data_IF_652670177404
#
_entry.id   IF_652670177404
#
_cell.length_a   1.000
_cell.length_b   1.000
_cell.length_c   1.000
_cell.angle_alpha   90.00
_cell.angle_beta   90.00
_cell.angle_gamma   90.00
#
_symmetry.space_group_name_H-M   'P 1'
#
loop_
_entity.id
_entity.type
_entity.pdbx_description
1 polymer ?
#
# COMPACT_ATOMS: atom_id res chain seq x y z
N UNK A 1 13.59 8.97 -2.97
CA UNK A 1 12.09 8.89 -4.26
C UNK A 1 10.96 9.59 -3.86
N UNK A 2 10.28 10.70 -4.94
CA UNK A 2 8.92 11.31 -4.00
C UNK A 2 8.15 10.52 -5.01
N UNK A 3 6.42 10.53 -4.37
CA UNK A 3 5.35 9.93 -4.65
C UNK A 3 5.07 9.90 -6.53
N UNK A 4 5.52 11.29 -6.97
CA UNK A 4 5.33 10.89 -8.59
C UNK A 4 5.96 9.82 -9.01
N UNK A 5 7.86 10.36 -8.66
CA UNK A 5 8.33 9.33 -9.26
C UNK A 5 8.03 7.86 -8.83
N UNK A 6 7.87 6.81 -7.70
CA UNK A 6 7.24 6.09 -7.63
C UNK A 6 6.16 5.81 -8.53
N UNK A 7 4.97 6.57 -8.61
CA UNK A 7 3.82 6.49 -9.31
C UNK A 7 4.21 6.15 -11.00
N UNK A 8 5.37 6.92 -11.43
CA UNK A 8 5.90 6.81 -12.98
C UNK A 8 6.30 5.70 -13.34
N UNK A 9 7.27 5.08 -11.97
CA UNK A 9 7.93 4.14 -12.07
C UNK A 9 7.20 2.17 -12.04
N UNK A 10 6.09 2.59 -11.43
CA UNK A 10 5.16 1.57 -10.82
C UNK A 10 4.02 1.63 -12.08
N UNK A 11 3.53 2.63 -13.20
CA UNK A 11 2.89 2.77 -13.96
C UNK A 11 1.46 2.72 -13.32
N UNK A 12 1.66 3.58 -12.30
CA UNK A 12 0.23 4.03 -10.98
C UNK A 12 0.13 5.37 -11.16
N UNK A 13 -1.04 5.67 -10.53
CA UNK A 13 -1.23 7.21 -10.23
C UNK A 13 -0.43 7.86 -9.06
N UNK A 14 0.26 9.25 -9.24
CA UNK A 14 0.40 9.53 -7.52
C UNK A 14 -0.76 9.85 -6.43
N UNK A 15 -1.94 9.79 -7.07
CA UNK A 15 -2.99 9.81 -6.18
C UNK A 15 -2.67 8.46 -5.16
N UNK A 16 -3.23 7.39 -6.35
CA UNK A 16 -3.34 6.51 -5.49
C UNK A 16 -1.73 5.91 -4.87
N UNK A 17 -0.27 6.09 -5.35
CA UNK A 17 0.43 5.95 -3.95
C UNK A 17 -0.12 6.82 -3.22
N UNK A 18 -0.39 7.75 -2.86
CA UNK A 18 -0.89 9.12 -1.89
C UNK A 18 -1.98 8.12 -1.01
N UNK A 19 -2.63 7.12 -1.62
CA UNK A 19 -3.74 6.64 -0.84
C UNK A 19 -3.23 5.08 -0.11
N UNK A 20 -2.09 4.84 -1.25
CA UNK A 20 -1.52 3.73 -0.26
C UNK A 20 -0.79 3.74 1.12
N UNK A 21 0.12 4.97 0.50
CA UNK A 21 1.05 5.06 1.95
C UNK A 21 0.51 5.76 3.21
N UNK A 22 -0.72 6.42 3.04
CA UNK A 22 -2.05 7.05 4.08
C UNK A 22 -2.43 5.62 4.68
N UNK A 23 -2.62 4.47 4.21
CA UNK A 23 -3.38 3.35 4.81
C UNK A 23 -4.88 3.44 4.14
N UNK A 24 -5.05 3.87 3.61
CA UNK A 24 -6.86 4.26 3.29
C UNK A 24 -7.10 3.24 1.73
N UNK A 25 -6.32 3.12 1.00
CA UNK A 25 -6.53 1.77 0.54
C UNK A 25 -5.29 0.79 0.77
N UNK A 26 -5.67 -0.40 0.33
CA UNK A 26 -4.99 -1.69 0.72
C UNK A 26 -4.69 -1.98 -1.07
N UNK A 27 -3.32 -2.06 -1.33
CA UNK A 27 -2.99 -2.66 -3.30
C UNK A 27 -3.39 -4.06 -3.22
N UNK A 28 -3.58 -4.44 -4.37
CA UNK A 28 -3.78 -5.90 -4.59
C UNK A 28 -1.83 -6.35 -4.79
N UNK A 29 -1.65 -7.91 -4.76
CA UNK A 29 -0.81 -8.14 -4.71
C UNK A 29 0.43 -8.05 -5.97
N UNK A 30 -0.58 -7.77 -7.10
CA UNK A 30 0.04 -7.02 -8.60
C UNK A 30 0.05 -5.52 -8.47
N UNK A 31 -0.58 -5.26 -7.58
CA UNK A 31 0.15 -3.70 -7.29
C UNK A 31 1.35 -3.69 -6.49
N UNK A 32 1.23 -4.27 -5.44
CA UNK A 32 2.37 -4.96 -4.60
C UNK A 32 3.71 -4.64 -5.50
N UNK A 33 3.62 -5.85 -6.24
CA UNK A 33 4.71 -6.35 -6.92
C UNK A 33 5.53 -5.28 -7.71
N UNK A 34 4.21 -4.06 -8.63
CA UNK A 34 4.73 -3.22 -9.36
C UNK A 34 5.30 -1.80 -8.43
N UNK A 35 5.04 -2.07 -7.23
CA UNK A 35 5.61 -1.03 -6.30
C UNK A 35 7.15 -1.59 -5.95
N UNK A 36 7.54 -2.89 -5.52
CA UNK A 36 8.00 -3.57 -5.07
C UNK A 36 9.61 -3.31 -6.43
N UNK A 37 8.65 -3.74 -7.45
CA UNK A 37 9.48 -3.54 -8.63
C UNK A 37 10.24 -2.65 -8.79
N UNK A 38 9.44 -1.12 -8.62
CA UNK A 38 9.83 0.17 -8.83
C UNK A 38 11.21 0.68 -7.78
N UNK A 39 10.73 -0.06 -6.70
CA UNK A 39 11.49 0.32 -5.00
C UNK A 39 13.06 -0.79 -5.16
N UNK A 40 12.85 -1.07 -6.41
CA UNK A 40 14.10 -2.65 -6.50
C UNK A 40 14.31 -3.34 -4.77
N UNK A 41 13.35 -3.76 -4.10
CA UNK A 41 13.14 -4.52 -2.96
C UNK A 41 12.76 -5.75 -3.33
N UNK A 42 12.19 -6.85 -2.59
CA UNK A 42 11.47 -7.94 -2.46
C UNK A 42 10.24 -7.72 -1.83
N UNK A 43 9.35 -8.44 -2.64
CA UNK A 43 7.91 -8.11 -2.27
C UNK A 43 7.63 -8.13 -0.85
N UNK A 44 8.26 -8.92 0.09
CA UNK A 44 8.22 -9.33 1.47
C UNK A 44 8.75 -8.51 2.43
N UNK A 45 9.69 -7.41 1.77
CA UNK A 45 10.15 -6.31 2.67
C UNK A 45 8.58 -5.10 2.79
N UNK A 46 8.10 -5.36 2.16
CA UNK A 46 6.93 -4.61 1.80
C UNK A 46 5.33 -4.89 3.02
N UNK A 47 5.41 -6.12 3.32
CA UNK A 47 4.53 -6.45 4.44
C UNK A 47 5.41 -7.15 5.62
N UNK A 48 4.34 -6.67 6.90
CA UNK A 48 5.43 -6.50 8.19
C UNK A 48 3.78 -7.42 8.60
N UNK A 49 4.63 -8.31 9.52
CA UNK A 49 3.82 -9.41 10.37
C UNK A 49 3.11 -8.16 11.81
N UNK A 50 2.25 -7.69 11.54
CA UNK A 50 1.18 -6.53 12.29
C UNK A 50 -0.13 -7.70 12.83
N UNK A 51 0.07 -8.73 13.82
CA UNK A 51 -1.26 -9.03 13.94
C UNK A 51 -2.21 -8.22 14.44
N UNK A 52 -2.05 -6.97 14.19
CA UNK A 52 -3.17 -6.25 14.77
C UNK A 52 -3.94 -5.89 13.37
N UNK A 53 -3.54 -5.48 12.39
CA UNK A 53 -4.36 -5.08 11.12
C UNK A 53 -5.73 -5.59 11.01
N UNK A 54 -5.78 -6.27 11.22
CA UNK A 54 -7.35 -7.00 11.00
C UNK A 54 -8.40 -6.51 12.21
N UNK A 55 -7.47 -6.14 13.37
CA UNK A 55 -8.50 -5.59 14.53
C UNK A 55 -9.43 -4.21 14.10
N UNK A 56 -8.34 -3.50 13.00
CA UNK A 56 -8.68 -1.75 13.17
C UNK A 56 -9.46 -1.65 12.29
N UNK A 57 -10.07 -2.71 11.23
CA UNK A 57 -11.22 -2.82 9.92
C UNK A 57 -12.87 -3.64 11.22
N UNK A 58 -12.43 -3.93 12.01
CA UNK A 58 -13.68 -4.27 12.68
C UNK A 58 -14.56 -3.62 13.06
N UNK A 59 -13.74 -2.12 14.23
CA UNK A 59 -14.40 -0.98 15.09
C UNK A 59 -14.91 -0.23 14.22
N UNK A 60 -15.38 -0.12 12.50
CA UNK A 60 -16.04 1.02 12.08
C UNK A 60 -17.74 0.54 12.19
N UNK A 61 -17.82 -0.62 12.15
CA UNK A 61 -19.17 -1.47 11.86
C UNK A 61 -20.19 -1.16 13.35
N UNK A 62 -19.57 -0.46 14.13
CA UNK A 62 -20.69 -0.55 15.64
C UNK A 62 -20.04 1.37 15.56
N UNK A 63 -20.83 2.34 15.56
CA UNK A 63 -21.73 3.64 15.52
C UNK A 63 -23.25 2.99 15.69
N UNK A 64 -23.92 2.31 16.93
CA UNK A 64 -25.11 2.85 16.99
C UNK A 64 -25.44 4.79 16.97
#
# INVERSE_FOLDING_TARGET
MTQKQLAELAMLSESYISLIEKGSKIPSLYTLEKISKALKVSMGSLIKDDINYTKRKNKKGTLN
#
